data_IF_663240737618
#
_entry.id   IF_663240737618
#
_cell.length_a   1.000
_cell.length_b   1.000
_cell.length_c   1.000
_cell.angle_alpha   90.00
_cell.angle_beta   90.00
_cell.angle_gamma   90.00
#
_symmetry.space_group_name_H-M   'P 1'
#
loop_
_entity.id
_entity.type
_entity.pdbx_description
1 polymer ?
#
# COMPACT_ATOMS: atom_id res chain seq x y z
N UNK A 1 -11.69 2.23 7.27
CA UNK A 1 -11.58 1.22 5.83
C UNK A 1 -10.96 1.93 5.26
N UNK A 2 -10.12 1.83 4.37
CA UNK A 2 -9.16 2.37 3.64
C UNK A 2 -9.31 3.34 3.18
N UNK A 3 -8.09 4.92 3.32
CA UNK A 3 -8.05 6.20 3.27
C UNK A 3 -7.22 6.40 2.73
N UNK A 4 -7.37 7.47 1.60
CA UNK A 4 -5.94 7.87 1.19
C UNK A 4 -5.81 9.47 1.26
N UNK A 5 -6.42 10.08 2.29
CA UNK A 5 -6.69 11.34 2.56
C UNK A 5 -5.17 11.70 3.70
N UNK A 6 -4.58 10.68 3.97
CA UNK A 6 -3.60 11.06 4.56
C UNK A 6 -2.03 11.34 4.07
N UNK A 7 -2.14 10.59 2.80
CA UNK A 7 -0.87 10.17 2.30
C UNK A 7 -0.32 11.71 1.31
N UNK A 8 1.09 11.88 2.12
CA UNK A 8 1.60 12.63 1.47
C UNK A 8 2.86 12.12 1.06
N UNK A 9 2.98 12.69 -0.25
CA UNK A 9 3.96 12.31 -1.32
C UNK A 9 5.19 12.89 -1.41
N UNK A 10 6.31 12.43 -1.25
CA UNK A 10 7.61 13.11 -1.31
C UNK A 10 8.24 12.94 -2.38
N UNK A 11 10.22 13.39 -2.87
CA UNK A 11 10.66 13.13 -3.88
C UNK A 11 11.46 12.42 -4.08
N UNK A 12 11.83 11.69 -2.56
CA UNK A 12 12.77 10.87 -2.19
C UNK A 12 12.62 9.35 -2.78
N UNK A 13 11.32 9.22 -2.80
CA UNK A 13 11.15 7.56 -3.21
C UNK A 13 10.24 7.49 -4.53
N UNK A 14 10.38 6.41 -5.30
CA UNK A 14 9.47 6.15 -6.54
C UNK A 14 7.70 5.92 -5.76
N UNK A 15 6.92 7.27 -6.44
CA UNK A 15 5.59 7.45 -5.88
C UNK A 15 4.66 5.96 -5.69
N UNK A 16 5.37 4.93 -6.48
CA UNK A 16 4.21 3.61 -6.62
C UNK A 16 4.85 2.97 -5.92
N UNK A 17 6.02 3.07 -4.85
CA UNK A 17 6.76 2.30 -4.02
C UNK A 17 5.86 3.28 -2.90
N UNK A 18 5.50 4.25 -2.49
CA UNK A 18 5.36 4.90 -1.43
C UNK A 18 3.74 4.90 -1.52
N UNK A 19 2.87 4.88 -2.69
CA UNK A 19 1.44 4.15 -2.55
C UNK A 19 1.30 2.87 -1.97
N UNK A 20 2.03 2.14 -2.24
CA UNK A 20 2.31 0.79 -1.46
C UNK A 20 2.53 1.15 -0.32
N UNK A 21 3.65 1.47 0.08
CA UNK A 21 3.58 1.34 1.87
C UNK A 21 2.71 1.70 2.46
N UNK A 22 2.18 3.02 2.40
CA UNK A 22 0.61 3.55 2.72
C UNK A 22 -0.36 2.34 2.89
N UNK A 23 -0.60 1.31 2.09
CA UNK A 23 -1.97 0.64 2.30
C UNK A 23 -1.16 -0.34 3.15
N UNK A 24 0.03 -0.51 2.47
CA UNK A 24 0.61 -1.50 3.76
C UNK A 24 0.24 -1.22 5.35
N UNK A 25 1.04 -0.14 5.30
CA UNK A 25 0.92 0.76 7.32
C UNK A 25 -0.67 0.37 7.54
N UNK A 26 -1.98 0.88 6.65
CA UNK A 26 -3.46 0.75 6.92
C UNK A 26 -3.93 -0.54 7.18
N UNK A 27 -3.13 -1.52 6.19
CA UNK A 27 -3.63 -2.92 6.88
C UNK A 27 -3.24 -3.34 8.28
N UNK A 28 -1.63 -2.49 8.62
CA UNK A 28 -1.09 -3.09 9.69
C UNK A 28 -1.50 -2.81 11.04
N UNK A 29 -2.07 -1.19 10.58
CA UNK A 29 -2.66 -0.43 12.35
C UNK A 29 -4.19 -0.58 11.75
N UNK A 30 -4.81 -1.55 11.45
CA UNK A 30 -6.06 -1.73 11.39
C UNK A 30 -6.92 -0.85 10.53
N UNK A 31 -6.78 0.31 10.12
CA UNK A 31 -7.51 1.12 9.30
C UNK A 31 -8.38 0.76 8.32
N UNK A 32 -7.28 -0.58 7.41
CA UNK A 32 -8.01 -1.00 6.56
C UNK A 32 -8.01 -2.34 5.98
N UNK A 33 -9.25 -2.71 6.18
CA UNK A 33 -9.43 -3.87 6.64
C UNK A 33 -10.29 -5.00 5.40
N UNK A 34 -10.06 -6.36 4.99
CA UNK A 34 -10.18 -7.18 4.14
C UNK A 34 -11.95 -6.95 3.16
N UNK A 35 -11.37 -6.94 2.00
CA UNK A 35 -12.66 -6.64 1.61
C UNK A 35 -12.71 -5.36 1.13
N UNK A 36 -11.93 -4.27 1.78
CA UNK A 36 -12.42 -2.68 0.96
C UNK A 36 -11.66 -2.63 -0.05
N UNK A 37 -12.59 -1.70 -0.92
CA UNK A 37 -12.13 -1.73 -2.43
C UNK A 37 -11.25 -0.16 -2.41
N UNK A 38 -10.21 -0.74 -3.49
CA UNK A 38 -9.85 0.88 -3.46
C UNK A 38 -10.46 1.69 -4.71
N UNK A 39 -10.06 3.22 -4.68
CA UNK A 39 -10.30 3.68 -6.02
C UNK A 39 -10.13 3.40 -6.92
N UNK A 40 -10.53 4.04 -8.45
CA UNK A 40 -10.21 3.26 -9.63
C UNK A 40 -9.32 4.20 -9.88
N UNK A 41 -8.27 3.71 -10.91
CA UNK A 41 -7.03 4.31 -11.66
C UNK A 41 -7.07 5.72 -11.81
N UNK A 42 -8.43 6.12 -12.04
CA UNK A 42 -8.44 7.38 -12.23
C UNK A 42 -8.82 8.39 -11.18
N UNK A 43 -9.42 8.03 -10.20
CA UNK A 43 -9.91 7.99 -9.19
C UNK A 43 -8.50 8.87 -8.19
N UNK A 44 -7.59 7.62 -7.80
CA UNK A 44 -6.94 7.66 -7.29
C UNK A 44 -5.61 8.44 -7.45
N UNK A 45 -5.62 8.62 -8.92
CA UNK A 45 -4.57 9.42 -9.57
C UNK A 45 -5.13 10.75 -9.68
N UNK A 46 -6.44 11.23 -9.48
CA UNK A 46 -6.15 12.38 -9.46
C UNK A 46 -6.52 13.25 -8.40
N UNK A 47 -7.08 11.98 -7.30
CA UNK A 47 -6.92 12.22 -5.65
C UNK A 47 -5.19 12.69 -5.62
N UNK A 48 -4.37 12.38 -6.10
CA UNK A 48 -2.47 12.63 -5.75
C UNK A 48 -2.34 13.20 -6.79
N UNK A 49 -2.88 13.31 -7.67
CA UNK A 49 -2.46 14.48 -8.84
C UNK A 49 -1.28 14.17 -9.26
N UNK A 50 -1.12 12.37 -9.49
CA UNK A 50 0.02 12.04 -10.84
C UNK A 50 -0.91 11.25 -11.82
N UNK A 51 0.38 10.60 -12.39
CA UNK A 51 -0.37 10.11 -13.70
C UNK A 51 -1.07 8.35 -13.32
N UNK A 52 -2.09 8.54 -14.00
CA UNK A 52 -2.47 6.81 -13.97
C UNK A 52 -1.77 5.76 -14.31
N UNK A 53 -0.53 5.70 -15.11
CA UNK A 53 0.09 4.82 -15.37
C UNK A 53 1.15 4.51 -14.05
N UNK A 54 1.15 5.30 -13.43
CA UNK A 54 1.99 5.30 -11.83
C UNK A 54 1.31 4.36 -10.78
N UNK A 55 -0.41 4.93 -10.95
CA UNK A 55 -1.18 3.78 -9.62
C UNK A 55 -1.04 2.78 -10.77
N UNK A 56 -1.22 2.43 -11.46
CA UNK A 56 -1.47 0.78 -11.97
C UNK A 56 -0.48 0.10 -11.43
N UNK A 57 1.32 0.50 -11.48
CA UNK A 57 1.96 0.03 -11.28
C UNK A 57 2.08 -0.22 -9.85
N UNK A 58 1.48 0.93 -8.77
CA UNK A 58 1.41 0.33 -7.57
C UNK A 58 0.57 -0.74 -7.63
N UNK A 59 -0.61 -0.82 -7.57
CA UNK A 59 -1.91 -1.92 -7.90
C UNK A 59 -0.90 -3.20 -8.55
N UNK A 60 -0.61 -3.19 -9.76
CA UNK A 60 0.43 -4.19 -9.49
C UNK A 60 1.27 -4.80 -8.38
N UNK A 61 2.12 -4.00 -8.28
CA UNK A 61 2.97 -4.51 -6.80
C UNK A 61 2.16 -4.55 -5.92
N UNK A 62 1.58 -4.28 -5.41
CA UNK A 62 0.28 -4.71 -4.03
C UNK A 62 -0.14 -6.28 -4.37
N UNK A 63 -0.37 -5.98 -6.01
CA UNK A 63 -0.95 -7.39 -6.42
C UNK A 63 0.07 -8.75 -6.00
N UNK A 64 0.92 -8.30 -7.00
CA UNK A 64 2.49 -9.08 -6.52
C UNK A 64 2.41 -9.41 -5.54
N UNK A 65 2.68 -8.59 -4.09
CA UNK A 65 2.69 -8.96 -2.53
C UNK A 65 1.73 -9.92 -2.34
N UNK A 66 0.48 -9.91 -2.96
CA UNK A 66 -0.49 -10.32 -1.65
C UNK A 66 -0.78 -9.59 -1.32
N UNK A 67 -1.33 -8.94 -0.98
CA UNK A 67 -2.30 -7.74 -0.90
C UNK A 67 -3.51 -6.72 -1.16
N UNK A 68 -3.44 -6.87 -2.68
CA UNK A 68 -4.65 -6.72 -3.63
C UNK A 68 -5.12 -7.36 -4.31
N UNK A 69 -5.87 -8.13 -4.50
CA UNK A 69 -6.61 -8.73 -5.70
C UNK A 69 -7.73 -8.27 -6.68
N UNK A 70 -8.10 -8.15 -8.05
CA UNK A 70 -8.66 -7.55 -8.98
C UNK A 70 -9.58 -8.65 -9.43
N UNK A 71 -10.72 -8.84 -8.75
CA UNK A 71 -11.30 -9.95 -9.51
C UNK A 71 -11.99 -9.76 -10.71
N UNK A 72 -12.20 -10.40 -11.94
CA UNK A 72 -12.56 -10.17 -13.43
C UNK A 72 -13.52 -9.01 -13.48
N UNK A 73 -13.35 -7.81 -14.53
CA UNK A 73 -14.82 -7.40 -14.38
C UNK A 73 -15.25 -6.53 -13.11
N UNK A 74 -14.54 -6.49 -11.88
CA UNK A 74 -14.50 -5.71 -10.87
C UNK A 74 -13.69 -4.48 -10.39
N UNK A 75 -13.33 -4.22 -9.04
CA UNK A 75 -12.45 -2.83 -9.03
C UNK A 75 -11.66 -4.00 -8.03
N UNK A 76 -10.56 -3.57 -7.78
CA UNK A 76 -9.52 -4.07 -7.36
C UNK A 76 -10.17 -3.57 -5.44
N UNK A 77 -9.52 -4.73 -4.87
CA UNK A 77 -9.83 -4.79 -3.49
C UNK A 77 -8.77 -5.00 -2.85
N UNK A 78 -8.99 -4.89 -1.22
CA UNK A 78 -7.70 -5.51 -0.15
C UNK A 78 -8.08 -6.99 -0.14
N UNK A 79 -7.18 -8.11 -0.13
CA UNK A 79 -7.38 -9.19 0.52
C UNK A 79 -5.94 -9.81 0.83
N UNK A 80 -5.94 -10.33 1.96
CA UNK A 80 -4.66 -10.91 2.46
C UNK A 80 -4.66 -12.00 3.08
N UNK A 81 -3.82 -12.82 2.88
CA UNK A 81 -3.60 -14.44 3.85
C UNK A 81 -2.83 -14.35 5.15
N UNK A 82 -2.74 -14.95 6.25
CA UNK A 82 -2.38 -14.52 7.69
C UNK A 82 -0.93 -14.46 7.57
N UNK A 83 0.19 -15.38 6.14
CA UNK A 83 1.45 -15.42 5.82
C UNK A 83 1.11 -13.97 5.40
N UNK A 84 0.44 -13.17 4.48
CA UNK A 84 1.39 -12.34 3.87
C UNK A 84 0.73 -11.21 4.44
N UNK A 85 -0.24 -11.25 5.85
CA UNK A 85 -0.21 -10.11 6.84
C UNK A 85 1.15 -10.11 7.79
N UNK A 86 1.45 -11.52 8.03
CA UNK A 86 2.82 -11.61 8.63
C UNK A 86 4.05 -10.69 7.86
N UNK A 87 4.33 -11.09 6.88
CA UNK A 87 5.06 -10.72 6.21
C UNK A 87 4.96 -8.31 6.37
N UNK A 88 3.98 -8.45 5.86
CA UNK A 88 3.50 -6.61 6.14
C UNK A 88 4.27 -7.06 7.79
N UNK A 89 3.60 -7.21 8.52
CA UNK A 89 3.93 -6.73 9.95
C UNK A 89 5.16 -6.85 10.31
N UNK A 90 6.06 -8.20 9.33
CA UNK A 90 8.16 -7.75 9.65
C UNK A 90 8.39 -6.51 8.91
N UNK A 91 7.74 -6.24 7.95
CA UNK A 91 8.06 -5.11 7.22
C UNK A 91 8.00 -4.03 7.91
N UNK A 92 7.44 -3.54 8.35
CA UNK A 92 6.71 -2.62 9.45
C UNK A 92 7.71 -2.53 10.22
N UNK A 93 7.21 -4.03 11.30
CA UNK A 93 8.50 -3.73 12.53
C UNK A 93 9.86 -3.39 12.21
N UNK A 94 10.59 -4.33 11.00
CA UNK A 94 11.94 -4.37 10.65
C UNK A 94 12.32 -3.07 10.27
N UNK A 95 11.73 -2.13 9.73
CA UNK A 95 11.88 -0.90 9.25
C UNK A 95 12.05 0.14 10.36
N UNK A 96 11.25 -0.22 11.73
CA UNK A 96 11.51 0.57 12.68
C UNK A 96 12.87 0.03 13.49
N UNK A 97 13.14 -1.29 13.19
CA UNK A 97 13.94 -1.77 14.22
C UNK A 97 15.63 -2.02 13.31
N UNK A 98 15.66 -1.71 12.06
CA UNK A 98 16.54 -1.20 11.60
C UNK A 98 16.96 -0.11 11.74
N UNK A 99 16.01 0.92 11.63
CA UNK A 99 16.56 2.72 12.39
C UNK A 99 16.93 2.58 13.99
N UNK A 100 16.56 1.71 14.36
CA UNK A 100 17.28 1.53 15.68
C UNK A 100 18.53 1.26 15.77
N UNK A 101 18.57 0.29 14.79
CA UNK A 101 20.02 -0.35 15.26
C UNK A 101 20.87 0.61 14.54
N UNK A 102 20.53 1.09 13.23
CA UNK A 102 21.76 1.90 12.74
C UNK A 102 22.26 3.64 13.86
N UNK A 103 21.00 3.64 14.37
CA UNK A 103 20.97 4.48 16.08
C UNK A 103 21.97 3.78 16.37
N UNK A 104 21.85 2.95 17.05
CA UNK A 104 22.47 2.14 18.08
C UNK A 104 24.72 1.56 17.77
N UNK A 105 24.51 1.74 15.92
CA UNK A 105 25.85 1.93 15.75
C UNK A 105 26.80 3.24 15.51
#
# INVERSE_FOLDING_TARGET
MLDFSGLELNTSEPVYLQIAAYVKRQIFTGAAEQGNPLPSRRELAAMLKINPNTVQKAVRLMEEEGFVTTPKNSVSILQWSSSVFSEIQKEMTAGFAADFVKHAK
#
